data_IF_936114198010
#
_entry.id   IF_936114198010
#
_cell.length_a   1.000
_cell.length_b   1.000
_cell.length_c   1.000
_cell.angle_alpha   90.00
_cell.angle_beta   90.00
_cell.angle_gamma   90.00
#
_symmetry.space_group_name_H-M   'P 1'
#
loop_
_entity.id
_entity.type
_entity.pdbx_description
1 polymer ?
#
# COMPACT_ATOMS: atom_id res chain seq x y z
N UNK A 1 -10.02 -10.48 -18.48
CA UNK A 1 -9.79 -11.07 -17.31
C UNK A 1 -9.30 -10.42 -15.93
N UNK A 2 -9.66 -11.03 -14.66
CA UNK A 2 -9.18 -10.52 -12.84
C UNK A 2 -7.48 -9.95 -13.37
N UNK A 3 -6.71 -11.08 -13.72
CA UNK A 3 -5.32 -10.52 -13.45
C UNK A 3 -4.60 -9.73 -14.53
N UNK A 4 -5.57 -9.41 -15.75
CA UNK A 4 -5.48 -8.39 -16.73
C UNK A 4 -5.77 -6.74 -16.43
N UNK A 5 -6.53 -6.97 -15.76
CA UNK A 5 -7.43 -5.62 -15.22
C UNK A 5 -6.34 -5.43 -13.77
N UNK A 6 -5.84 -6.22 -12.88
CA UNK A 6 -5.05 -6.07 -11.72
C UNK A 6 -3.77 -5.21 -12.56
N UNK A 7 -3.16 -5.49 -12.98
CA UNK A 7 -1.40 -5.23 -14.17
C UNK A 7 -2.15 -3.56 -14.51
N UNK A 8 -2.98 -3.98 -15.29
CA UNK A 8 -4.11 -2.53 -16.16
C UNK A 8 -3.73 -1.26 -14.57
N UNK A 9 -4.34 -2.30 -13.85
CA UNK A 9 -4.62 -0.35 -12.54
C UNK A 9 -3.21 -0.59 -12.00
N UNK A 10 -2.21 -1.45 -11.91
CA UNK A 10 -0.78 -1.16 -11.30
C UNK A 10 -0.14 -0.52 -12.52
N UNK A 11 -0.35 -0.49 -13.46
CA UNK A 11 0.62 0.45 -14.48
C UNK A 11 -0.32 1.76 -14.75
N UNK A 12 -1.15 2.03 -14.66
CA UNK A 12 -2.02 2.93 -14.51
C UNK A 12 -1.84 3.86 -12.95
N UNK A 13 -1.92 3.27 -11.91
CA UNK A 13 -1.20 3.65 -10.58
C UNK A 13 0.25 4.31 -10.80
N UNK A 14 1.20 3.50 -11.35
CA UNK A 14 2.68 4.09 -11.58
C UNK A 14 2.62 5.39 -12.83
N UNK A 15 1.82 5.44 -13.57
CA UNK A 15 1.74 6.88 -13.79
C UNK A 15 0.74 7.88 -13.39
N UNK A 16 -0.23 7.55 -12.97
CA UNK A 16 -0.58 8.56 -12.03
C UNK A 16 0.20 9.15 -10.78
N UNK A 17 0.97 8.50 -10.44
CA UNK A 17 1.60 8.85 -8.94
C UNK A 17 3.03 9.12 -9.09
N UNK A 18 3.59 10.53 -8.95
CA UNK A 18 4.85 11.04 -9.73
C UNK A 18 6.42 9.93 -8.63
N UNK A 19 5.61 10.20 -7.14
CA UNK A 19 6.25 9.21 -5.94
C UNK A 19 6.53 7.83 -6.77
N UNK A 20 6.22 7.48 -7.00
CA UNK A 20 6.51 6.19 -8.35
C UNK A 20 6.43 5.79 -9.66
N UNK A 21 6.64 7.40 -10.14
CA UNK A 21 6.98 7.43 -11.66
C UNK A 21 8.84 7.33 -11.10
N UNK A 22 8.96 8.71 -10.73
CA UNK A 22 10.28 8.55 -10.60
C UNK A 22 11.30 7.71 -9.68
N UNK A 23 12.42 7.40 -10.35
CA UNK A 23 13.37 5.94 -9.44
C UNK A 23 14.01 6.64 -8.53
N UNK A 24 13.63 7.88 -7.94
CA UNK A 24 14.86 8.90 -6.95
C UNK A 24 14.73 7.65 -5.60
N UNK A 25 15.77 7.20 -5.17
CA UNK A 25 16.18 6.16 -3.96
C UNK A 25 16.55 7.11 -2.89
N UNK A 26 16.43 8.46 -2.79
CA UNK A 26 16.69 9.53 -2.25
C UNK A 26 15.64 9.79 -1.05
N UNK A 27 14.14 9.51 -1.99
CA UNK A 27 12.99 10.00 -1.27
C UNK A 27 12.23 8.58 -0.82
N UNK A 28 12.51 7.59 -0.43
CA UNK A 28 12.25 6.65 0.35
C UNK A 28 12.37 6.40 1.59
N UNK A 29 11.68 5.86 2.30
CA UNK A 29 12.03 4.97 3.94
C UNK A 29 11.76 3.55 3.71
N UNK A 30 12.16 2.85 4.24
CA UNK A 30 11.91 1.34 4.35
C UNK A 30 11.66 0.64 5.97
N UNK A 31 10.31 0.15 6.42
CA UNK A 31 10.91 -0.36 7.97
C UNK A 31 10.13 -1.62 7.11
N UNK A 32 11.00 -2.89 8.11
CA UNK A 32 10.72 -4.33 7.75
C UNK A 32 10.34 -4.94 9.01
N UNK A 33 9.51 -5.51 8.97
CA UNK A 33 8.87 -6.38 10.74
C UNK A 33 9.42 -8.24 9.49
N UNK A 34 10.45 -8.45 10.09
CA UNK A 34 10.76 -10.44 9.77
C UNK A 34 9.94 -11.17 10.71
N UNK A 35 9.38 -10.98 11.69
CA UNK A 35 8.93 -11.84 12.57
C UNK A 35 7.30 -11.59 12.18
N UNK A 36 6.92 -10.64 11.85
CA UNK A 36 4.94 -10.55 10.93
C UNK A 36 5.20 -10.89 9.35
N UNK A 37 6.49 -10.91 8.80
CA UNK A 37 6.99 -11.14 7.47
C UNK A 37 6.08 -9.75 6.42
N UNK A 38 6.07 -8.83 7.01
CA UNK A 38 5.32 -7.42 6.49
C UNK A 38 6.33 -6.75 6.16
N UNK A 39 6.34 -5.49 5.07
CA UNK A 39 7.44 -4.45 5.30
C UNK A 39 6.45 -2.97 4.09
N UNK A 40 6.61 -1.92 5.26
CA UNK A 40 6.26 -0.69 5.09
C UNK A 40 6.98 0.21 4.55
N UNK A 41 6.70 1.09 2.75
CA UNK A 41 7.36 1.35 2.05
C UNK A 41 6.89 2.84 1.91
N UNK A 42 7.40 3.54 2.40
CA UNK A 42 6.55 5.45 2.44
C UNK A 42 7.74 5.64 0.81
N UNK A 43 7.00 6.23 0.18
CA UNK A 43 8.10 7.02 -0.89
C UNK A 43 7.31 8.86 -1.28
N UNK A 44 8.13 9.37 -1.57
CA UNK A 44 7.45 11.00 -1.73
C UNK A 44 8.20 11.40 -2.75
N UNK A 45 7.29 12.62 -3.50
CA UNK A 45 8.07 13.55 -4.36
C UNK A 45 7.49 14.60 -3.79
N UNK A 46 8.07 15.79 -3.59
CA UNK A 46 7.35 17.17 -3.07
C UNK A 46 6.52 16.95 -2.24
N UNK A 47 5.05 17.29 -2.62
CA UNK A 47 3.96 17.32 -1.49
C UNK A 47 2.99 16.26 -1.68
N UNK A 48 3.62 15.09 -2.77
CA UNK A 48 3.03 14.17 -3.17
C UNK A 48 3.74 13.03 -2.27
N UNK A 49 2.97 12.06 -1.88
CA UNK A 49 3.43 10.88 -0.88
C UNK A 49 2.37 9.68 -1.40
N UNK A 50 3.40 8.64 -0.97
CA UNK A 50 2.55 7.03 -1.07
C UNK A 50 3.14 6.09 -0.20
N UNK A 51 2.30 5.64 0.75
CA UNK A 51 2.42 4.68 1.53
C UNK A 51 1.95 2.91 0.97
N UNK A 52 2.99 2.11 0.95
CA UNK A 52 2.98 0.86 0.91
C UNK A 52 2.96 -0.15 1.62
N UNK A 53 2.03 -0.52 2.29
CA UNK A 53 1.91 -2.07 3.03
C UNK A 53 1.54 -3.40 2.32
N UNK A 54 2.65 -4.10 2.38
CA UNK A 54 2.65 -5.12 1.57
C UNK A 54 2.72 -6.59 3.13
N UNK A 55 2.03 -7.94 3.04
CA UNK A 55 1.85 -8.74 3.71
C UNK A 55 2.59 -9.97 2.77
N UNK A 56 3.52 -10.29 3.28
CA UNK A 56 4.08 -11.52 2.76
C UNK A 56 3.74 -13.02 3.68
N UNK A 57 3.12 -12.92 4.79
CA UNK A 57 2.76 -13.97 5.66
C UNK A 57 1.53 -14.54 5.11
N UNK A 58 1.30 -15.90 5.50
CA UNK A 58 0.13 -16.53 5.08
C UNK A 58 -1.43 -16.32 5.91
N UNK A 59 -0.82 -15.40 6.87
CA UNK A 59 -1.70 -14.56 7.98
C UNK A 59 -2.30 -13.20 7.65
N UNK A 60 -3.44 -12.89 8.45
CA UNK A 60 -3.47 -11.47 8.56
C UNK A 60 -2.61 -10.66 9.45
N UNK A 61 -1.86 -9.93 9.09
CA UNK A 61 -1.02 -8.77 10.08
C UNK A 61 -1.31 -7.56 10.22
N UNK A 62 -1.44 -6.96 11.66
CA UNK A 62 -1.88 -6.19 12.19
C UNK A 62 -0.13 -5.08 11.79
N UNK A 63 -0.27 -3.98 10.82
CA UNK A 63 0.87 -3.22 10.79
C UNK A 63 0.54 -1.73 11.45
N UNK A 64 1.85 -1.16 12.22
CA UNK A 64 1.44 0.20 12.57
C UNK A 64 2.37 1.11 11.71
N UNK A 65 1.67 2.41 11.37
CA UNK A 65 1.94 3.32 10.56
C UNK A 65 2.05 4.57 11.35
N UNK A 66 3.46 5.22 11.26
CA UNK A 66 3.76 6.35 11.87
C UNK A 66 3.00 7.37 11.03
N UNK A 67 3.48 8.82 12.07
CA UNK A 67 2.97 9.88 11.62
C UNK A 67 1.78 10.25 10.47
N UNK A 68 0.97 9.33 11.11
CA UNK A 68 -0.34 9.30 10.20
C UNK A 68 -0.83 10.70 9.72
N UNK A 69 -0.78 11.13 8.47
CA UNK A 69 -1.55 12.35 8.06
C UNK A 69 -3.07 12.47 8.03
N UNK A 70 -4.18 13.11 8.27
CA UNK A 70 -5.01 12.37 8.31
C UNK A 70 -6.35 12.20 6.44
N UNK A 71 -4.86 13.09 5.91
CA UNK A 71 -5.23 12.65 4.08
C UNK A 71 -5.26 11.77 3.38
N UNK A 72 -4.75 10.15 3.75
CA UNK A 72 -4.16 9.28 3.88
C UNK A 72 -5.73 8.50 2.89
N UNK A 73 -5.18 8.71 1.12
CA UNK A 73 -6.40 7.64 0.72
C UNK A 73 -6.43 6.31 -0.01
N UNK A 74 -6.92 5.34 0.16
CA UNK A 74 -6.37 3.93 -0.64
C UNK A 74 -6.83 4.26 -2.10
N UNK A 75 -5.16 3.86 -2.73
CA UNK A 75 -5.71 4.09 -4.27
C UNK A 75 -5.66 2.74 -4.89
N UNK A 76 -5.01 1.54 -4.17
CA UNK A 76 -4.76 0.36 -4.15
C UNK A 76 -4.89 -1.05 -3.32
N UNK A 77 -5.63 -1.74 -3.54
CA UNK A 77 -5.55 -2.63 -2.19
C UNK A 77 -5.61 -4.45 -3.29
N UNK A 78 -5.08 -5.13 -2.94
CA UNK A 78 -4.92 -6.49 -3.58
C UNK A 78 -5.59 -7.58 -3.39
N UNK A 79 -6.30 -7.08 -1.94
CA UNK A 79 -7.17 -8.37 -1.26
C UNK A 79 -8.84 -8.02 -1.51
N UNK A 80 -9.08 -6.76 -2.43
CA UNK A 80 -10.22 -5.84 -2.09
C UNK A 80 -10.87 -7.65 -3.38
N UNK A 81 -12.38 -7.89 -2.94
CA UNK A 81 -13.16 -8.81 -3.71
C UNK A 81 -13.06 -8.70 -5.45
N UNK A 82 -12.92 -7.13 -5.92
CA UNK A 82 -12.75 -7.11 -7.06
C UNK A 82 -12.02 -7.73 -7.91
N UNK A 83 -10.57 -8.17 -7.04
CA UNK A 83 -9.79 -9.09 -7.22
C UNK A 83 -9.60 -10.06 -6.94
N UNK A 84 -10.95 -10.76 -6.50
CA UNK A 84 -10.82 -12.09 -5.56
C UNK A 84 -10.04 -12.44 -4.77
N UNK A 85 -9.91 -10.88 -3.75
CA UNK A 85 -9.54 -10.80 -2.60
C UNK A 85 -10.72 -11.28 -1.76
N UNK A 86 -10.36 -11.27 -0.22
CA UNK A 86 -11.22 -11.85 1.10
C UNK A 86 -11.63 -10.87 1.34
N UNK A 87 -10.84 -9.79 1.40
CA UNK A 87 -11.94 -8.25 2.56
C UNK A 87 -11.02 -7.19 2.14
N UNK A 88 -11.39 -6.15 1.58
CA UNK A 88 -10.85 -4.85 1.03
C UNK A 88 -10.58 -4.22 2.40
N UNK A 89 -9.59 -3.46 2.78
CA UNK A 89 -9.42 -2.33 4.33
C UNK A 89 -10.17 -1.16 3.55
N UNK A 90 -10.13 -0.08 4.87
CA UNK A 90 -10.68 0.73 4.67
C UNK A 90 -10.22 2.22 3.43
N UNK A 91 -11.34 3.24 3.70
CA UNK A 91 -10.32 3.64 2.21
C UNK A 91 -9.48 4.87 2.52
N UNK A 92 -9.68 5.08 4.10
CA UNK A 92 -8.78 5.96 5.03
C UNK A 92 -7.98 5.45 5.85
N UNK A 93 -6.96 6.21 6.34
CA UNK A 93 -6.29 5.64 7.57
C UNK A 93 -6.74 6.31 9.01
N UNK A 94 -7.76 5.49 9.62
CA UNK A 94 -8.28 6.75 10.78
C UNK A 94 -7.23 6.59 12.15
N UNK A 95 -6.54 5.22 12.38
CA UNK A 95 -6.20 4.65 13.80
C UNK A 95 -4.34 4.49 13.05
N UNK A 96 -3.75 4.40 13.56
CA UNK A 96 -1.90 4.20 13.73
C UNK A 96 -1.80 2.73 13.26
N UNK A 97 -3.12 1.78 13.93
CA UNK A 97 -2.59 0.71 12.56
C UNK A 97 -3.95 0.35 11.98
N UNK A 98 -3.28 -0.74 10.85
CA UNK A 98 -3.60 -1.25 9.57
C UNK A 98 -3.79 -2.77 9.33
N UNK A 99 -4.82 -3.48 9.08
CA UNK A 99 -4.99 -4.69 8.90
C UNK A 99 -4.64 -5.14 7.47
N UNK A 100 -3.90 -6.28 7.06
CA UNK A 100 -3.42 -6.26 6.20
C UNK A 100 -3.89 -8.03 5.95
N UNK A 101 -4.74 -7.95 4.68
CA UNK A 101 -4.92 -9.57 4.35
C UNK A 101 -3.73 -10.30 4.23
N UNK A 102 -3.66 -11.95 4.34
CA UNK A 102 -2.08 -12.30 3.86
C UNK A 102 -1.79 -12.14 2.36
N UNK A 103 -0.99 -12.31 1.81
CA UNK A 103 -0.09 -12.41 0.62
C UNK A 103 -0.98 -11.00 -0.05
N UNK A 104 -0.86 -9.70 0.30
CA UNK A 104 -1.66 -8.68 -0.27
C UNK A 104 -0.78 -7.17 -0.01
N UNK A 105 -1.07 -6.60 -0.94
CA UNK A 105 -0.79 -5.15 -0.80
C UNK A 105 -1.64 -3.65 -0.80
N UNK A 106 -1.58 -3.35 0.00
CA UNK A 106 -2.20 -2.21 0.05
C UNK A 106 -1.33 -0.77 0.03
N UNK A 107 -2.13 0.21 -0.77
CA UNK A 107 -1.86 1.62 -1.32
C UNK A 107 -2.61 2.25 -1.01
N UNK A 108 -1.98 3.60 -0.09
CA UNK A 108 -2.60 5.13 0.37
C UNK A 108 -1.68 6.08 -0.20
N UNK A 109 -2.74 7.20 -0.73
CA UNK A 109 -1.63 8.55 -1.38
C UNK A 109 -2.05 9.65 -0.35
N UNK A 110 -1.01 10.32 -0.17
CA UNK A 110 -1.56 11.99 0.17
C UNK A 110 -2.00 12.38 -0.87
#
# INVERSE_FOLDING_TARGET
>A
STLFNYYKSLIQLRKQLPALQQLNREQLSVSCNPGQNTIILQRWQEENAVLILMNFSNKEQSVRVDNIKKSWKKVFDSSDPKWKGLKAAPDSIEKNTVTLQPESILIYSL
#
